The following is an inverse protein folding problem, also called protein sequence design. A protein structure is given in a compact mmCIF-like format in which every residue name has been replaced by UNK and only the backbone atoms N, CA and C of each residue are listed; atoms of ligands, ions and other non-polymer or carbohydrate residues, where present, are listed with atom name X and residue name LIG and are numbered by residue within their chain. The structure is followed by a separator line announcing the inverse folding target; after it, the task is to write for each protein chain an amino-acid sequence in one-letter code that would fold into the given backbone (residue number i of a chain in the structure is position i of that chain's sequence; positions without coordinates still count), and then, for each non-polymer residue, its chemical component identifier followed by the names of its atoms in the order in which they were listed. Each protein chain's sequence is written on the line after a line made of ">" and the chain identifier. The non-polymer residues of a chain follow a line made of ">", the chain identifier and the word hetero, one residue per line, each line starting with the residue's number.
data_IF_248397351405
#
_entry.id   IF_248397351405
#
_cell.length_a   1.000
_cell.length_b   1.000
_cell.length_c   1.000
_cell.angle_alpha   90.00
_cell.angle_beta   90.00
_cell.angle_gamma   90.00
#
_symmetry.space_group_name_H-M   'P 1'
#
loop_
_entity.id
_entity.type
_entity.pdbx_description
1 polymer ?
#
# COMPACT_ATOMS: atom_id res chain seq x y z
N UNK A 1 6.78 16.32 -10.09
CA UNK A 1 7.15 15.72 -11.64
C UNK A 1 6.06 14.48 -11.34
N UNK A 2 4.48 14.69 -12.33
CA UNK A 2 4.22 12.87 -12.25
C UNK A 2 4.63 12.01 -13.21
N UNK A 3 4.76 10.87 -13.10
CA UNK A 3 5.57 10.24 -14.20
C UNK A 3 4.24 9.38 -14.53
N UNK A 4 3.46 9.61 -15.75
CA UNK A 4 2.12 9.12 -16.15
C UNK A 4 2.63 8.56 -17.24
N UNK A 5 2.64 7.15 -17.54
CA UNK A 5 2.38 6.22 -18.41
C UNK A 5 1.61 6.38 -19.19
N UNK A 6 1.62 6.53 -20.40
CA UNK A 6 0.12 6.42 -21.55
C UNK A 6 0.08 5.75 -22.53
N UNK A 7 -0.56 4.53 -22.66
CA UNK A 7 -1.06 3.93 -24.08
C UNK A 7 -2.03 4.46 -24.81
N UNK A 8 -1.89 4.38 -25.94
CA UNK A 8 -3.06 4.28 -26.82
C UNK A 8 -3.52 3.01 -27.36
N UNK A 9 -5.23 3.33 -27.70
CA UNK A 9 -6.22 2.32 -27.26
C UNK A 9 -7.03 2.79 -28.67
N UNK A 10 -7.35 1.90 -29.69
CA UNK A 10 -8.57 2.44 -30.64
C UNK A 10 -9.65 1.47 -30.08
N UNK A 11 -10.45 2.59 -30.29
CA UNK A 11 -12.23 1.92 -30.34
C UNK A 11 -13.11 2.17 -30.95
N UNK A 12 -13.74 1.16 -31.54
CA UNK A 12 -14.85 1.00 -32.82
C UNK A 12 -16.02 1.56 -31.62
N UNK A 13 -17.17 2.44 -31.76
CA UNK A 13 -17.98 2.67 -31.50
C UNK A 13 -19.34 2.79 -32.49
N UNK A 14 -20.84 2.23 -31.81
CA UNK A 14 -21.35 2.37 -33.10
C UNK A 14 -22.60 3.27 -32.65
N UNK A 15 -22.83 4.58 -33.57
CA UNK A 15 -23.52 5.44 -32.93
C UNK A 15 -24.92 5.96 -33.86
N UNK A 16 -26.14 4.81 -34.03
CA UNK A 16 -26.91 4.96 -34.73
C UNK A 16 -27.89 6.38 -34.81
N UNK A 17 -28.13 6.71 -33.24
CA UNK A 17 -28.37 7.52 -32.81
C UNK A 17 -27.82 9.39 -33.51
N UNK A 18 -27.00 8.81 -34.14
CA UNK A 18 -25.55 10.97 -34.06
C UNK A 18 -25.91 11.09 -33.10
N UNK A 19 -25.29 11.04 -31.82
CA UNK A 19 -25.47 11.56 -30.31
C UNK A 19 -24.07 12.19 -30.27
N UNK A 20 -23.15 11.43 -30.87
CA UNK A 20 -21.40 11.71 -30.73
C UNK A 20 -21.29 12.84 -31.71
N UNK A 21 -20.79 14.14 -31.68
CA UNK A 21 -20.48 14.58 -32.25
C UNK A 21 -18.54 15.31 -31.87
N UNK A 22 -18.05 15.79 -33.00
CA UNK A 22 -16.64 16.14 -32.85
C UNK A 22 -16.63 16.92 -32.13
N UNK A 23 -15.33 17.17 -30.80
CA UNK A 23 -14.90 17.73 -30.13
C UNK A 23 -15.74 17.69 -28.58
N UNK A 24 -16.27 16.18 -28.55
CA UNK A 24 -16.93 16.09 -27.17
C UNK A 24 -15.73 15.10 -26.50
N UNK A 25 -15.86 15.49 -25.31
CA UNK A 25 -15.04 14.63 -24.43
C UNK A 25 -15.78 12.85 -24.14
N UNK A 26 -14.74 11.54 -24.35
CA UNK A 26 -15.77 10.41 -24.11
C UNK A 26 -14.36 10.16 -22.90
N UNK A 27 -15.32 9.13 -21.68
CA UNK A 27 -15.11 8.63 -20.41
C UNK A 27 -15.47 6.98 -21.25
N UNK A 28 -14.27 6.16 -20.70
CA UNK A 28 -14.62 5.03 -20.94
C UNK A 28 -13.90 3.94 -20.30
N UNK A 29 -14.62 3.25 -19.66
CA UNK A 29 -14.40 2.42 -19.04
C UNK A 29 -13.86 0.97 -19.15
N UNK A 30 -13.08 -0.01 -19.00
CA UNK A 30 -12.71 -1.25 -19.81
C UNK A 30 -12.76 -2.27 -18.10
N UNK A 31 -13.86 -3.01 -18.46
CA UNK A 31 -13.41 -3.90 -17.40
C UNK A 31 -13.18 -5.63 -18.33
N UNK A 32 -11.55 -5.72 -17.77
CA UNK A 32 -10.94 -6.92 -18.16
C UNK A 32 -10.85 -7.78 -16.99
N UNK A 33 -11.70 -9.13 -17.61
CA UNK A 33 -11.48 -9.87 -16.90
C UNK A 33 -12.44 -10.14 -15.52
N UNK A 34 -13.33 -11.18 -15.63
CA UNK A 34 -13.81 -11.83 -14.41
C UNK A 34 -13.26 -12.97 -13.60
N UNK A 35 -13.42 -12.93 -12.42
CA UNK A 35 -13.39 -13.96 -11.60
C UNK A 35 -14.34 -14.53 -10.76
N UNK A 36 -15.31 -15.24 -11.54
CA UNK A 36 -16.28 -15.33 -10.28
C UNK A 36 -16.49 -16.68 -9.24
N UNK A 37 -17.14 -16.39 -8.22
CA UNK A 37 -17.39 -17.05 -6.89
C UNK A 37 -15.90 -17.06 -6.12
N UNK A 38 -14.85 -16.29 -6.45
CA UNK A 38 -13.45 -15.93 -5.86
C UNK A 38 -13.62 -15.35 -3.92
N UNK A 39 -13.06 -16.20 -3.52
CA UNK A 39 -12.80 -15.77 -2.20
C UNK A 39 -12.31 -14.23 -2.07
N UNK A 40 -12.33 -12.78 -1.38
CA UNK A 40 -11.82 -11.88 -1.77
C UNK A 40 -10.94 -11.17 -0.33
N UNK A 41 -10.39 -10.83 0.21
CA UNK A 41 -9.67 -10.00 1.04
C UNK A 41 -9.45 -8.94 0.68
N UNK A 42 -9.83 -8.04 1.47
CA UNK A 42 -9.04 -6.44 1.34
C UNK A 42 -7.47 -6.52 1.00
N UNK A 43 -6.80 -5.69 -0.16
CA UNK A 43 -5.44 -6.06 -0.03
C UNK A 43 -4.42 -5.31 1.12
N UNK A 44 -5.01 -4.45 1.61
CA UNK A 44 -4.33 -3.59 2.90
C UNK A 44 -4.34 -4.72 3.72
N UNK A 45 -5.32 -5.46 4.37
CA UNK A 45 -5.07 -6.81 5.15
C UNK A 45 -4.16 -7.76 4.94
N UNK A 46 -3.26 -7.87 3.50
CA UNK A 46 -2.45 -9.28 2.96
C UNK A 46 -1.23 -8.65 3.38
N UNK A 47 -0.44 -9.43 4.13
CA UNK A 47 1.32 -9.46 4.51
C UNK A 47 1.78 -10.30 3.75
N UNK A 48 3.43 -9.60 3.90
CA UNK A 48 4.50 -10.51 3.29
C UNK A 48 4.73 -10.85 4.60
N UNK A 49 5.26 -11.60 5.04
CA UNK A 49 6.56 -12.39 5.91
C UNK A 49 7.41 -12.96 5.01
N UNK A 50 9.27 -12.73 5.45
CA UNK A 50 10.12 -13.08 4.86
C UNK A 50 10.32 -14.05 3.46
N UNK A 51 9.71 -15.30 3.98
CA UNK A 51 9.06 -16.69 2.87
C UNK A 51 7.48 -16.63 2.59
N UNK A 52 6.36 -15.95 3.09
CA UNK A 52 5.13 -16.14 3.20
C UNK A 52 4.08 -15.16 3.06
N UNK A 53 3.32 -14.93 1.96
CA UNK A 53 2.37 -14.19 2.20
C UNK A 53 1.12 -14.80 3.11
N UNK A 54 0.03 -13.92 3.93
CA UNK A 54 -0.72 -14.55 4.90
C UNK A 54 -1.78 -13.49 5.33
N UNK A 55 -2.90 -13.30 5.52
CA UNK A 55 -3.61 -11.92 6.41
C UNK A 55 -3.70 -12.60 8.05
N UNK A 56 -3.74 -12.37 8.72
CA UNK A 56 -3.97 -11.92 10.39
C UNK A 56 -5.32 -12.51 10.40
N UNK A 57 -5.76 -13.63 10.97
CA UNK A 57 -7.33 -13.74 11.84
C UNK A 57 -7.33 -13.54 12.80
N UNK A 58 -8.53 -12.95 13.80
CA UNK A 58 -8.06 -12.84 15.07
C UNK A 58 -8.30 -14.33 15.95
N UNK A 59 -7.77 -14.96 16.42
CA UNK A 59 -7.55 -16.15 17.03
C UNK A 59 -8.42 -15.94 18.69
N UNK A 60 -8.36 -17.00 19.65
CA UNK A 60 -8.61 -16.89 20.98
C UNK A 60 -7.57 -15.85 21.47
N UNK A 61 -8.49 -14.95 22.32
CA UNK A 61 -8.69 -13.72 23.33
C UNK A 61 -7.68 -12.34 22.34
N UNK A 62 -8.35 -12.46 21.03
CA UNK A 62 -8.11 -11.37 20.35
C UNK A 62 -6.49 -11.15 20.07
N UNK A 63 -6.08 -12.45 19.71
CA UNK A 63 -4.28 -12.58 19.53
C UNK A 63 -4.65 -12.81 18.02
N UNK A 64 -3.86 -12.08 17.24
CA UNK A 64 -3.48 -12.26 15.83
C UNK A 64 -2.81 -13.34 15.64
N UNK A 65 -3.15 -14.46 14.62
CA UNK A 65 -2.63 -15.57 14.53
C UNK A 65 -2.47 -15.19 12.86
N UNK A 66 -1.36 -15.19 11.92
CA UNK A 66 -0.67 -15.12 10.75
C UNK A 66 -1.44 -16.81 10.33
N UNK A 67 -1.88 -16.86 9.07
CA UNK A 67 -2.89 -17.87 8.10
C UNK A 67 -1.97 -17.52 6.80
N UNK A 68 -0.92 -18.39 6.61
CA UNK A 68 -0.82 -18.23 5.41
C UNK A 68 -1.60 -18.24 4.01
N UNK A 69 -1.72 -17.98 2.81
CA UNK A 69 -2.61 -17.29 2.11
C UNK A 69 -2.04 -17.94 0.63
N UNK A 70 -2.41 -18.47 -0.40
CA UNK A 70 -2.56 -18.03 -2.11
C UNK A 70 -3.10 -17.20 -2.33
N UNK A 71 -2.63 -16.12 -3.09
CA UNK A 71 -3.36 -15.05 -3.73
C UNK A 71 -3.56 -15.20 -5.03
N UNK A 72 -4.08 -14.81 -5.79
CA UNK A 72 -4.43 -14.82 -6.77
C UNK A 72 -4.72 -13.61 -7.49
N UNK A 73 -5.62 -12.98 -8.20
CA UNK A 73 -5.47 -11.84 -9.13
C UNK A 73 -6.19 -10.59 -8.10
N UNK A 74 -5.22 -9.41 -8.44
CA UNK A 74 -5.65 -8.15 -7.42
C UNK A 74 -6.71 -7.30 -8.49
N UNK A 75 -7.55 -6.91 -8.13
CA UNK A 75 -8.45 -5.64 -8.55
C UNK A 75 -9.30 -5.17 -7.61
N UNK A 76 -9.03 -3.77 -8.43
CA UNK A 76 -9.70 -2.41 -7.15
C UNK A 76 -8.52 -2.51 -6.23
N UNK A 77 -9.43 -2.90 -4.80
CA UNK A 77 -9.03 -2.89 -3.89
C UNK A 77 -9.00 -4.36 -2.79
N UNK A 78 -9.23 -5.13 -3.46
CA UNK A 78 -9.77 -6.63 -3.24
C UNK A 78 -8.19 -7.36 -3.76
N UNK A 79 -8.07 -8.48 -3.26
CA UNK A 79 -7.11 -9.82 -3.68
C UNK A 79 -7.82 -10.84 -3.80
N UNK A 80 -7.76 -11.47 -4.42
CA UNK A 80 -7.96 -13.03 -4.72
C UNK A 80 -7.11 -14.06 -4.08
N UNK A 81 -7.99 -15.15 -3.01
CA UNK A 81 -7.71 -16.06 -1.95
C UNK A 81 -7.73 -17.58 -2.61
N UNK A 82 -6.70 -17.86 -3.22
CA UNK A 82 -6.61 -19.12 -3.91
C UNK A 82 -7.15 -20.13 -3.05
N UNK A 83 -6.17 -20.18 -2.53
CA UNK A 83 -6.14 -21.35 -0.70
C UNK A 83 -5.75 -20.58 0.44
N UNK A 84 -5.94 -21.38 1.33
CA UNK A 84 -5.81 -20.82 2.92
C UNK A 84 -6.61 -20.01 3.80
N UNK A 85 -7.64 -19.67 3.51
CA UNK A 85 -9.15 -19.62 4.29
C UNK A 85 -10.51 -20.29 3.44
N UNK A 86 -11.59 -20.45 4.52
CA UNK A 86 -12.33 -20.77 4.30
C UNK A 86 -13.86 -20.37 3.81
N UNK A 87 -13.60 -18.93 4.10
CA UNK A 87 -14.49 -17.60 4.04
C UNK A 87 -15.24 -17.26 5.40
N UNK A 88 -15.21 -17.51 5.92
CA UNK A 88 -15.74 -17.13 7.00
C UNK A 88 -15.22 -16.58 7.90
N UNK A 89 -13.79 -16.53 7.93
CA UNK A 89 -13.12 -15.79 8.65
C UNK A 89 -13.19 -14.80 8.71
N UNK A 90 -12.87 -13.78 9.79
CA UNK A 90 -13.01 -12.41 9.81
C UNK A 90 -10.72 -11.74 9.47
N UNK A 91 -10.41 -10.91 8.60
CA UNK A 91 -9.37 -10.50 8.95
C UNK A 91 -8.99 -9.22 9.53
N UNK A 92 -8.10 -8.61 9.99
CA UNK A 92 -7.59 -7.58 10.40
C UNK A 92 -7.10 -7.01 9.24
N UNK A 93 -7.66 -5.93 8.70
CA UNK A 93 -7.36 -4.57 7.95
C UNK A 93 -6.02 -3.75 8.35
N UNK A 94 -5.29 -3.83 9.55
CA UNK A 94 -4.63 -3.41 9.84
C UNK A 94 -3.32 -4.18 10.59
N UNK A 95 -2.20 -3.89 10.89
CA UNK A 95 -1.03 -4.55 11.84
C UNK A 95 -1.26 -4.52 13.13
N UNK A 96 -1.01 -5.41 14.14
CA UNK A 96 -1.50 -5.43 15.44
C UNK A 96 -0.23 -3.94 15.32
N UNK A 97 -0.45 -3.49 16.59
CA UNK A 97 0.49 -2.41 17.33
C UNK A 97 2.07 -3.59 17.50
N UNK A 98 3.10 -2.73 16.64
CA UNK A 98 4.19 -3.37 16.88
C UNK A 98 4.96 -4.24 15.93
N UNK A 99 3.72 -4.88 15.09
CA UNK A 99 4.31 -6.08 14.00
C UNK A 99 4.46 -5.70 12.23
N UNK A 100 4.52 -3.84 12.45
CA UNK A 100 4.31 -3.31 11.20
C UNK A 100 5.91 -4.41 10.27
N UNK A 101 5.89 -4.72 9.18
CA UNK A 101 6.80 -4.95 8.29
C UNK A 101 7.62 -3.87 8.01
N UNK A 102 8.79 -3.47 8.62
CA UNK A 102 9.85 -2.44 8.49
C UNK A 102 10.45 -2.39 6.82
N UNK A 103 9.73 -1.41 5.89
CA UNK A 103 9.75 -1.65 4.61
C UNK A 103 11.25 -1.04 4.64
N UNK A 104 12.37 -1.74 4.89
CA UNK A 104 14.06 -1.35 4.30
C UNK A 104 14.22 -0.83 2.95
N UNK A 105 13.92 0.35 2.60
CA UNK A 105 14.52 0.22 1.16
C UNK A 105 15.83 -0.44 1.06
N UNK A 106 15.87 -1.38 0.24
CA UNK A 106 16.77 -2.08 -0.53
C UNK A 106 17.71 -1.13 -1.34
N UNK A 107 18.34 -0.32 -0.52
CA UNK A 107 19.67 0.49 -1.28
C UNK A 107 19.96 1.62 -1.05
N UNK A 108 20.86 2.02 -0.07
CA UNK A 108 21.41 3.20 0.52
C UNK A 108 22.27 2.85 1.12
N UNK A 109 23.45 1.97 1.15
CA UNK A 109 25.14 2.42 1.81
C UNK A 109 25.06 3.57 1.44
N UNK A 110 25.67 4.36 2.10
CA UNK A 110 26.61 5.85 1.91
C UNK A 110 27.89 5.19 2.61
N UNK A 111 28.81 4.61 2.27
CA UNK A 111 30.34 4.44 2.44
C UNK A 111 30.60 6.18 2.71
N UNK A 112 31.01 6.20 4.16
CA UNK A 112 32.03 7.75 3.65
C UNK A 112 31.41 8.89 3.88
N UNK A 113 30.36 8.90 5.05
CA UNK A 113 30.52 10.41 5.85
C UNK A 113 30.77 10.64 7.52
N UNK A 114 32.10 10.57 7.42
CA UNK A 114 32.54 10.66 8.68
C UNK A 114 32.40 12.15 9.16
N UNK A 115 32.03 12.34 10.54
CA UNK A 115 31.68 13.33 11.00
C UNK A 115 31.86 13.86 12.24
N UNK A 116 32.55 14.15 12.92
CA UNK A 116 33.14 14.16 14.36
C UNK A 116 32.24 14.19 15.15
N UNK A 117 32.57 13.37 16.22
CA UNK A 117 31.83 13.67 17.83
C UNK A 117 32.96 14.61 18.56
N UNK A 118 32.59 15.76 18.54
CA UNK A 118 33.18 16.75 19.38
C UNK A 118 32.03 16.63 20.81
N UNK A 119 32.66 16.51 21.64
CA UNK A 119 32.31 16.12 22.96
C UNK A 119 32.88 17.28 23.88
N UNK A 120 31.40 18.34 24.65
CA UNK A 120 31.54 18.60 25.80
C UNK A 120 32.42 19.70 26.57
N UNK A 121 32.29 20.77 26.94
CA UNK A 121 33.01 21.49 27.67
C UNK A 121 31.89 22.80 28.18
N UNK A 122 31.69 22.46 29.06
CA UNK A 122 30.37 23.26 29.95
C UNK A 122 31.69 24.70 30.81
N UNK A 123 31.01 25.80 31.16
CA UNK A 123 31.12 26.61 32.20
C UNK A 123 30.89 28.37 32.13
N UNK A 124 30.25 28.80 31.71
CA UNK A 124 30.45 30.13 32.62
C UNK A 124 29.15 31.24 32.10
N UNK A 125 28.32 31.79 33.08
CA UNK A 125 27.40 32.62 32.90
C UNK A 125 28.06 34.38 32.53
N UNK A 126 26.91 34.88 32.73
CA UNK A 126 26.80 36.73 32.81
C UNK A 126 26.41 36.94 32.06
N UNK A 127 25.54 37.61 31.02
CA UNK A 127 24.05 38.66 32.36
C UNK A 127 23.35 39.04 31.59
N UNK A 128 22.66 39.94 32.02
CA UNK A 128 21.76 41.44 30.95
C UNK A 128 20.92 40.92 29.61
N UNK A 129 19.70 41.18 29.66
CA UNK A 129 18.91 42.67 29.80
C UNK A 129 18.61 42.85 28.41
N UNK A 130 17.56 43.49 27.75
CA UNK A 130 15.32 43.60 28.53
C UNK A 130 15.42 43.86 26.92
N UNK A 131 13.81 43.78 26.55
CA UNK A 131 12.99 44.82 26.29
C UNK A 131 12.92 44.13 24.65
N UNK A 132 11.77 43.88 24.70
CA UNK A 132 10.45 43.99 23.72
C UNK A 132 10.39 45.50 23.38
N UNK A 133 9.32 45.77 22.35
CA UNK A 133 8.34 44.71 21.37
C UNK A 133 8.80 44.73 20.13
#
# INVERSE_FOLDING_TARGET
>A
EQNVTSFEVRVSLSDPERVLRSGMNVEADFQVGEVKNALVVPTASVVRQENATGVFVPGNNNRPVFTPIETGVTANNFTEVKSGLTGNERVLLSFPPGSRPQSTPRGGVFPGLGGGGGGGGGRGGRGGGGGSP
#
